data_IF_336047465414
#
_entry.id   IF_336047465414
#
_cell.length_a   1.000
_cell.length_b   1.000
_cell.length_c   1.000
_cell.angle_alpha   90.00
_cell.angle_beta   90.00
_cell.angle_gamma   90.00
#
_symmetry.space_group_name_H-M   'P 1'
#
loop_
_entity.id
_entity.type
_entity.pdbx_description
1 polymer ?
#
# COMPACT_ATOMS: atom_id res chain seq x y z
N UNK A 1 -9.76 2.50 -29.57
CA UNK A 1 -9.91 1.47 -29.62
C UNK A 1 -10.11 0.56 -28.24
N UNK A 2 -10.38 -0.72 -28.38
CA UNK A 2 -10.70 -1.62 -27.12
C UNK A 2 -9.72 -2.70 -26.77
N UNK A 3 -9.65 -2.70 -25.77
CA UNK A 3 -8.13 -3.44 -25.11
C UNK A 3 -8.42 -4.39 -24.16
N UNK A 4 -8.40 -5.50 -23.72
CA UNK A 4 -8.62 -6.31 -22.38
C UNK A 4 -7.75 -6.09 -21.80
N UNK A 5 -7.84 -5.50 -20.30
CA UNK A 5 -6.79 -5.18 -19.64
C UNK A 5 -6.93 -5.29 -18.01
N UNK A 6 -6.41 -6.97 -17.75
CA UNK A 6 -6.76 -7.75 -16.83
C UNK A 6 -5.63 -6.81 -15.01
N UNK A 7 -5.16 -5.77 -15.54
CA UNK A 7 -4.78 -5.43 -13.57
C UNK A 7 -5.13 -4.54 -13.08
N UNK A 8 -5.49 -4.12 -11.76
CA UNK A 8 -5.91 -3.53 -11.53
C UNK A 8 -5.79 -1.87 -11.31
N UNK A 9 -7.05 -1.58 -11.93
CA UNK A 9 -6.81 0.45 -11.59
C UNK A 9 -7.08 1.21 -10.79
N UNK A 10 -5.95 1.07 -9.87
CA UNK A 10 -6.19 2.09 -8.32
C UNK A 10 -5.55 3.18 -8.84
N UNK A 11 -6.27 4.15 -8.16
CA UNK A 11 -6.24 5.45 -8.08
C UNK A 11 -6.74 6.20 -6.92
N UNK A 12 -5.18 6.89 -5.96
CA UNK A 12 -4.98 7.60 -5.02
C UNK A 12 -5.97 8.98 -5.31
N UNK A 13 -7.28 9.07 -4.51
CA UNK A 13 -7.48 10.59 -4.91
C UNK A 13 -7.10 11.56 -4.02
N UNK A 14 -6.76 11.77 -2.65
CA UNK A 14 -5.99 12.13 -2.13
C UNK A 14 -4.61 11.28 -1.51
N UNK A 15 -3.66 12.17 -1.82
CA UNK A 15 -2.28 11.60 -0.44
C UNK A 15 -1.60 12.76 0.10
N UNK A 16 -1.76 12.55 1.78
CA UNK A 16 -1.31 13.65 2.64
C UNK A 16 -0.01 13.06 2.96
N UNK A 17 1.04 13.67 3.23
CA UNK A 17 2.41 13.18 3.69
C UNK A 17 3.02 14.39 4.75
N UNK A 18 2.90 13.73 6.10
CA UNK A 18 4.13 14.29 6.49
C UNK A 18 5.11 14.18 6.59
N UNK A 19 5.50 14.84 6.73
CA UNK A 19 7.18 14.81 6.92
C UNK A 19 7.98 15.51 8.15
N UNK A 20 8.41 14.73 9.69
CA UNK A 20 8.76 15.13 10.73
C UNK A 20 10.10 15.32 10.80
N UNK A 21 10.93 16.82 10.94
CA UNK A 21 12.59 16.72 10.95
C UNK A 21 12.78 16.71 12.47
N UNK A 22 13.57 15.83 13.13
CA UNK A 22 14.28 15.43 14.41
C UNK A 22 15.26 15.75 14.56
N UNK A 23 16.10 17.23 15.18
CA UNK A 23 17.29 17.67 15.65
C UNK A 23 18.09 16.58 16.65
N UNK A 24 17.06 16.43 17.14
CA UNK A 24 17.52 15.29 18.92
C UNK A 24 17.74 14.32 18.39
N UNK A 25 16.46 13.38 17.58
CA UNK A 25 16.06 12.21 17.13
C UNK A 25 17.28 11.45 16.44
N UNK A 26 18.03 12.11 15.27
CA UNK A 26 18.41 12.21 14.09
C UNK A 26 17.81 11.53 13.25
N UNK A 27 16.25 11.29 12.90
CA UNK A 27 15.93 11.26 11.81
C UNK A 27 14.79 11.91 11.29
N UNK A 28 14.26 11.74 10.39
CA UNK A 28 13.05 12.35 9.50
C UNK A 28 12.10 11.19 9.76
N UNK A 29 10.88 11.21 9.94
CA UNK A 29 9.89 10.74 10.36
C UNK A 29 9.00 10.60 9.04
N UNK A 30 8.49 9.67 7.91
CA UNK A 30 7.77 9.91 7.18
C UNK A 30 6.63 9.65 7.43
N UNK A 31 4.71 10.08 7.59
CA UNK A 31 3.28 9.49 7.41
C UNK A 31 2.71 9.78 5.83
N UNK A 32 2.58 8.57 5.68
CA UNK A 32 1.70 9.18 4.20
C UNK A 32 0.15 8.47 4.57
N UNK A 33 -1.09 9.23 4.39
CA UNK A 33 -2.03 9.02 4.64
C UNK A 33 -2.58 8.58 2.80
N UNK A 34 -3.18 7.35 2.45
CA UNK A 34 -3.89 6.93 1.68
C UNK A 34 -5.48 6.96 1.45
N UNK A 35 -6.07 7.76 0.22
CA UNK A 35 -7.40 7.72 0.17
C UNK A 35 -7.60 6.49 -1.28
N UNK A 36 -7.35 5.32 -1.72
CA UNK A 36 -7.07 4.61 -2.65
C UNK A 36 -8.63 4.06 -2.83
N UNK A 37 -8.88 4.56 -4.41
CA UNK A 37 -10.20 3.81 -5.03
C UNK A 37 -9.73 2.84 -6.07
N UNK A 38 -10.39 1.85 -6.41
CA UNK A 38 -9.98 0.75 -7.82
C UNK A 38 -11.17 1.78 -8.98
N UNK A 39 -10.90 2.13 -10.14
CA UNK A 39 -11.46 3.15 -11.15
C UNK A 39 -11.99 1.79 -12.28
N UNK A 40 -11.38 0.48 -12.10
CA UNK A 40 -11.91 -0.73 -13.14
C UNK A 40 -13.53 -1.34 -12.54
N UNK A 41 -13.58 -1.58 -13.34
CA UNK A 41 -15.33 -2.09 -13.69
C UNK A 41 -15.97 -3.06 -12.25
N UNK A 42 -17.07 -2.22 -12.02
CA UNK A 42 -17.94 -2.57 -10.61
C UNK A 42 -18.14 -4.27 -11.08
N UNK A 43 -18.36 -4.79 -9.92
CA UNK A 43 -18.66 -5.83 -9.77
C UNK A 43 -20.82 -6.17 -10.03
N UNK A 44 -20.77 -6.69 -11.03
CA UNK A 44 -22.10 -7.06 -11.58
C UNK A 44 -22.33 -7.91 -10.19
N UNK A 45 -22.77 -8.98 -9.53
CA UNK A 45 -22.91 -9.78 -8.56
C UNK A 45 -22.34 -9.22 -7.38
N UNK A 46 -23.21 -9.04 -6.34
CA UNK A 46 -22.33 -9.48 -4.83
C UNK A 46 -21.39 -9.81 -4.26
N UNK A 47 -20.63 -9.67 -3.69
CA UNK A 47 -19.29 -10.13 -3.56
C UNK A 47 -19.40 -11.49 -2.55
N UNK A 48 -19.04 -12.32 -3.18
CA UNK A 48 -18.88 -13.76 -1.87
C UNK A 48 -17.78 -14.13 -1.75
N UNK A 49 -17.48 -14.04 -0.46
CA UNK A 49 -15.78 -14.89 0.07
C UNK A 49 -15.92 -16.16 -0.38
N UNK A 50 -16.77 -17.44 -0.01
CA UNK A 50 -17.27 -18.35 -0.71
C UNK A 50 -16.05 -18.56 -2.31
N UNK A 51 -16.98 -18.07 -2.88
CA UNK A 51 -16.62 -18.32 -4.52
C UNK A 51 -15.44 -17.92 -4.44
N UNK A 52 -14.89 -16.72 -4.07
CA UNK A 52 -13.65 -15.96 -4.12
C UNK A 52 -12.40 -16.59 -3.29
N UNK A 53 -12.61 -17.49 -1.98
CA UNK A 53 -11.66 -18.71 -1.80
C UNK A 53 -11.39 -19.84 -2.67
N UNK A 54 -12.70 -20.22 -3.10
CA UNK A 54 -12.49 -21.43 -4.26
C UNK A 54 -11.81 -21.04 -5.12
N UNK A 55 -12.14 -20.01 -5.68
CA UNK A 55 -11.46 -19.62 -6.88
C UNK A 55 -9.51 -18.80 -6.64
N UNK A 56 -9.37 -19.20 -5.55
CA UNK A 56 -7.57 -18.34 -5.16
C UNK A 56 -6.74 -19.99 -5.23
N UNK A 57 -7.95 -21.29 -5.37
CA UNK A 57 -7.42 -22.33 -5.32
C UNK A 57 -6.53 -22.93 -6.67
N UNK A 58 -7.65 -22.40 -7.97
CA UNK A 58 -7.19 -22.33 -9.02
C UNK A 58 -5.87 -20.84 -10.25
N UNK A 59 -6.05 -20.35 -8.77
CA UNK A 59 -5.04 -18.77 -8.95
C UNK A 59 -5.32 -18.10 -10.65
N UNK A 60 -7.08 -18.01 -11.25
CA UNK A 60 -7.45 -17.07 -12.07
C UNK A 60 -6.62 -16.16 -12.08
N UNK A 61 -6.43 -14.91 -13.43
CA UNK A 61 -6.55 -14.10 -13.84
C UNK A 61 -7.62 -13.09 -12.45
N UNK A 62 -6.95 -12.15 -11.70
CA UNK A 62 -8.47 -11.43 -11.06
C UNK A 62 -7.68 -9.73 -11.20
N UNK A 63 -8.77 -9.01 -11.82
CA UNK A 63 -8.18 -7.51 -11.49
C UNK A 63 -8.57 -6.55 -10.48
N UNK A 64 -8.79 -7.72 -8.76
CA UNK A 64 -8.89 -6.83 -7.91
C UNK A 64 -7.70 -6.42 -6.82
N UNK A 65 -7.06 -6.07 -6.56
CA UNK A 65 -5.75 -5.19 -6.28
C UNK A 65 -5.66 -6.20 -4.36
N UNK A 66 -4.67 -6.73 -4.70
CA UNK A 66 -4.66 -8.07 -4.02
C UNK A 66 -3.00 -7.61 -3.00
N UNK A 67 -2.78 -6.67 -3.36
CA UNK A 67 -1.23 -6.22 -2.83
C UNK A 67 -0.52 -4.66 -3.21
N UNK A 68 -0.30 -4.07 -2.14
CA UNK A 68 0.36 -2.43 -2.12
C UNK A 68 2.16 -3.10 -2.33
N UNK A 69 3.08 -2.67 -3.34
CA UNK A 69 4.25 -2.25 -3.15
C UNK A 69 4.59 -0.74 -3.45
N UNK A 70 5.35 -0.52 -1.88
CA UNK A 70 6.04 0.43 -1.76
C UNK A 70 7.78 0.65 -1.41
N UNK A 71 8.06 1.02 -2.96
CA UNK A 71 9.73 0.99 -2.45
C UNK A 71 10.28 2.15 -2.12
N UNK A 72 10.87 2.28 -0.84
CA UNK A 72 11.33 3.19 -0.03
C UNK A 72 12.86 3.74 -0.47
N UNK A 73 13.26 4.35 0.40
CA UNK A 73 14.68 4.99 0.26
C UNK A 73 15.60 3.56 0.94
N UNK A 74 16.91 3.02 0.28
CA UNK A 74 17.82 2.15 1.51
C UNK A 74 18.08 3.27 2.62
N UNK A 75 18.25 2.56 3.87
CA UNK A 75 18.21 3.30 4.70
C UNK A 75 16.57 3.95 5.36
N UNK A 76 15.91 3.26 4.62
CA UNK A 76 14.37 3.11 5.70
C UNK A 76 14.42 2.31 6.27
N UNK A 77 14.01 2.92 7.93
CA UNK A 77 13.84 1.96 9.08
C UNK A 77 12.25 1.81 10.20
N UNK A 78 12.09 0.92 10.11
CA UNK A 78 10.82 0.73 11.07
C UNK A 78 9.08 1.46 10.70
N UNK A 79 8.92 0.53 9.45
CA UNK A 79 7.58 0.92 8.66
C UNK A 79 6.59 0.24 9.10
N UNK A 80 5.51 1.02 9.20
CA UNK A 80 4.42 0.23 9.53
C UNK A 80 3.15 0.67 8.26
N UNK A 81 2.09 -0.16 8.88
CA UNK A 81 0.80 -0.42 7.77
C UNK A 81 -0.12 0.01 8.59
N UNK A 82 -1.20 0.67 8.59
CA UNK A 82 -2.34 0.57 9.70
C UNK A 82 -3.38 1.33 8.54
N UNK A 83 -4.50 0.96 9.24
CA UNK A 83 -5.92 1.03 8.20
C UNK A 83 -6.63 2.01 8.80
N UNK A 84 -7.96 2.78 8.61
CA UNK A 84 -8.49 4.03 9.83
C UNK A 84 -9.38 2.95 11.05
N UNK A 85 -8.79 1.56 11.31
CA UNK A 85 -9.52 1.23 12.54
C UNK A 85 -8.21 0.43 13.54
N UNK A 86 -7.07 0.50 13.02
CA UNK A 86 -5.91 -0.11 13.54
C UNK A 86 -5.08 -0.83 12.69
N UNK A 87 -4.18 -1.76 12.91
CA UNK A 87 -2.57 -2.26 13.04
C UNK A 87 -3.34 -3.26 12.02
N UNK A 88 -2.82 -3.42 10.77
CA UNK A 88 -3.13 -4.39 9.30
C UNK A 88 -1.70 -4.96 9.30
N UNK A 89 -1.86 -6.18 9.84
CA UNK A 89 -0.19 -6.74 10.18
C UNK A 89 0.25 -8.01 9.17
N UNK A 90 -0.70 -7.83 7.82
CA UNK A 90 -0.16 -8.75 6.63
C UNK A 90 0.58 -7.44 5.61
N UNK A 91 1.81 -6.69 6.25
CA UNK A 91 2.84 -6.15 5.36
C UNK A 91 3.86 -7.00 5.47
N UNK A 92 4.62 -7.13 4.97
CA UNK A 92 6.55 -7.78 4.79
C UNK A 92 7.51 -6.42 4.43
N UNK A 93 8.14 -6.18 5.08
CA UNK A 93 8.93 -5.51 5.21
C UNK A 93 10.75 -5.99 4.19
N UNK A 94 11.10 -5.60 3.28
CA UNK A 94 12.66 -6.60 3.08
C UNK A 94 13.51 -4.74 2.93
N UNK A 95 14.89 -5.10 3.57
CA UNK A 95 15.28 -4.17 3.71
C UNK A 95 17.17 -4.22 3.44
N UNK A 96 17.80 -4.02 2.30
CA UNK A 96 19.07 -4.12 1.96
C UNK A 96 20.04 -2.92 1.92
N UNK A 97 21.39 -2.55 1.76
CA UNK A 97 22.06 -1.91 1.27
C UNK A 97 21.69 -0.77 0.09
N UNK A 98 20.88 -1.58 -0.63
CA UNK A 98 20.59 -0.36 -2.15
C UNK A 98 19.31 -0.23 -2.09
N UNK A 99 18.17 -1.26 -1.36
CA UNK A 99 16.93 -1.19 -1.38
C UNK A 99 15.71 -1.62 -0.38
N UNK A 100 14.96 -0.82 -0.19
CA UNK A 100 13.90 -0.75 0.43
C UNK A 100 12.66 -0.90 0.63
N UNK A 101 11.78 -2.00 0.58
CA UNK A 101 10.65 -2.73 -0.16
C UNK A 101 9.67 -2.59 1.17
N UNK A 102 8.27 -2.44 1.24
CA UNK A 102 6.90 -2.38 1.86
C UNK A 102 5.99 -3.58 1.10
N UNK A 103 5.87 -4.76 1.28
CA UNK A 103 4.92 -5.31 0.46
C UNK A 103 4.06 -5.18 1.46
N UNK A 104 2.96 -4.72 1.20
CA UNK A 104 1.15 -4.34 2.10
C UNK A 104 0.34 -4.68 1.39
N UNK A 105 -0.23 -6.01 1.91
CA UNK A 105 -1.97 -6.53 1.83
C UNK A 105 -2.80 -5.93 2.27
N UNK A 106 -3.99 -5.44 1.71
CA UNK A 106 -5.47 -4.56 2.14
C UNK A 106 -6.05 -5.89 2.96
N UNK A 107 -6.55 -6.03 4.18
CA UNK A 107 -7.64 -6.07 4.93
C UNK A 107 -8.55 -7.22 4.04
N UNK A 108 -8.97 -6.98 2.70
CA UNK A 108 -9.81 -7.08 1.56
C UNK A 108 -9.15 -6.91 0.13
N UNK A 109 -9.32 -7.94 -0.81
CA UNK A 109 -9.61 -7.64 -2.28
C UNK A 109 -10.06 -6.37 -2.61
N UNK A 110 -9.20 -5.87 -3.28
CA UNK A 110 -9.82 -4.14 -3.52
C UNK A 110 -10.58 -4.07 -5.31
N UNK A 111 -11.94 -4.56 -5.52
CA UNK A 111 -12.61 -4.06 -6.52
C UNK A 111 -12.96 -3.08 -7.32
N UNK A 112 -13.77 -2.79 -8.25
CA UNK A 112 -14.14 -2.14 -9.00
C UNK A 112 -15.23 -1.06 -8.42
N UNK A 113 -15.05 0.17 -7.86
CA UNK A 113 -15.45 1.27 -7.46
C UNK A 113 -15.47 1.28 -5.68
N UNK A 114 -14.44 0.45 -5.42
CA UNK A 114 -13.85 0.38 -3.94
C UNK A 114 -13.38 1.43 -3.81
N UNK A 115 -13.57 1.73 -2.13
CA UNK A 115 -12.40 2.58 -1.37
C UNK A 115 -11.06 2.24 -0.07
N UNK A 116 -10.17 2.62 -0.22
CA UNK A 116 -9.57 1.86 0.80
C UNK A 116 -8.71 3.06 1.70
N UNK A 117 -9.05 3.82 2.63
CA UNK A 117 -7.72 4.17 3.40
C UNK A 117 -6.65 3.75 4.10
N UNK A 118 -5.88 3.97 4.35
CA UNK A 118 -4.88 3.58 5.03
C UNK A 118 -3.51 4.65 4.95
N UNK A 119 -2.60 4.30 6.10
CA UNK A 119 -1.59 5.26 6.27
C UNK A 119 -0.43 3.84 5.99
N UNK A 120 0.76 4.62 5.81
CA UNK A 120 2.16 3.90 6.02
C UNK A 120 2.77 4.84 6.81
N UNK A 121 4.01 4.49 7.59
CA UNK A 121 4.88 5.54 7.96
C UNK A 121 6.19 4.40 8.24
N UNK A 122 7.10 5.27 7.70
CA UNK A 122 8.57 4.58 7.77
C UNK A 122 9.71 6.06 8.45
N UNK A 123 10.35 5.77 9.21
CA UNK A 123 11.94 6.51 9.49
C UNK A 123 12.95 6.69 9.15
N UNK A 124 13.93 7.25 8.73
CA UNK A 124 15.33 7.75 8.52
C UNK A 124 16.17 8.25 8.42
N UNK A 125 17.52 7.91 8.59
CA UNK A 125 18.42 9.03 9.17
C UNK A 125 18.21 10.57 8.73
N UNK A 126 18.53 11.09 9.48
CA UNK A 126 18.77 12.40 8.88
C UNK A 126 19.87 12.92 8.33
N UNK A 127 21.09 12.36 7.88
CA UNK A 127 21.91 12.86 7.65
C UNK A 127 21.78 12.41 5.81
N UNK A 128 20.76 11.65 5.48
CA UNK A 128 20.11 11.05 4.40
C UNK A 128 19.50 12.04 3.59
N UNK A 129 19.36 13.28 4.29
CA UNK A 129 18.22 14.32 3.92
C UNK A 129 18.77 15.68 4.10
N UNK A 130 19.55 15.72 5.21
CA UNK A 130 19.80 17.20 5.75
C UNK A 130 21.27 17.58 5.45
N UNK A 131 21.91 18.97 5.16
CA UNK A 131 23.54 18.90 5.27
C UNK A 131 23.46 20.25 6.25
N UNK A 132 24.16 20.55 7.32
CA UNK A 132 24.88 21.52 8.10
C UNK A 132 25.76 22.19 7.59
#
# INVERSE_FOLDING_TARGET
VRFEFTKPVSHVSNLDRDIEVSHWGGNVAFEERYTLFHRGANLSNPFSRVKWAQSQYFNPTSFALKELRFPLKAGSEQPYYTDVIGNVSTSKFRSSKREALLEAKPRYPIFGGWRYPFTVGWNSDAKNFLRN
#
